data_IF_231424013018
#
_entry.id   IF_231424013018
#
_cell.length_a   1.000
_cell.length_b   1.000
_cell.length_c   1.000
_cell.angle_alpha   90.00
_cell.angle_beta   90.00
_cell.angle_gamma   90.00
#
_symmetry.space_group_name_H-M   'P 1'
#
loop_
_entity.id
_entity.type
_entity.pdbx_description
1 polymer ?
#
# COMPACT_ATOMS: atom_id res chain seq x y z
N UNK A 1 -1.34 -14.72 7.20
CA UNK A 1 -1.57 -15.67 6.00
C UNK A 1 -3.00 -16.48 5.86
N UNK A 2 -3.78 -16.23 6.81
CA UNK A 2 -5.21 -16.53 6.88
C UNK A 2 -6.05 -16.48 5.62
N UNK A 3 -6.15 -15.35 5.27
CA UNK A 3 -7.24 -14.80 4.65
C UNK A 3 -6.82 -15.27 3.01
N UNK A 4 -5.74 -15.05 2.23
CA UNK A 4 -5.09 -15.88 1.30
C UNK A 4 -5.22 -17.67 1.21
N UNK A 5 -5.03 -18.53 2.21
CA UNK A 5 -4.77 -19.59 2.59
C UNK A 5 -6.74 -20.20 2.14
N UNK A 6 -7.28 -19.27 3.19
CA UNK A 6 -8.50 -19.76 2.75
C UNK A 6 -9.45 -19.53 1.26
N UNK A 7 -9.23 -18.20 0.81
CA UNK A 7 -9.37 -18.04 -0.64
C UNK A 7 -8.43 -18.96 -1.34
N UNK A 8 -6.87 -19.01 -1.14
CA UNK A 8 -6.86 -19.83 -2.68
C UNK A 8 -7.36 -21.61 -2.35
N UNK A 9 -7.34 -22.00 -1.29
CA UNK A 9 -8.01 -23.27 -1.35
C UNK A 9 -9.48 -23.03 -1.76
N UNK A 10 -10.14 -22.43 -1.39
CA UNK A 10 -11.56 -22.36 -1.88
C UNK A 10 -11.77 -22.30 -3.44
N UNK A 11 -11.05 -21.41 -4.47
CA UNK A 11 -10.67 -21.05 -5.50
C UNK A 11 -10.62 -22.28 -6.34
N UNK A 12 -9.50 -22.81 -5.66
CA UNK A 12 -8.77 -24.19 -5.94
C UNK A 12 -9.82 -24.88 -6.43
N UNK A 13 -10.65 -24.94 -5.53
CA UNK A 13 -11.66 -26.50 -4.98
C UNK A 13 -12.50 -26.40 -6.36
N UNK A 14 -13.09 -25.11 -6.49
CA UNK A 14 -14.27 -24.85 -7.41
C UNK A 14 -13.84 -24.41 -8.82
N UNK A 15 -12.41 -24.06 -9.13
CA UNK A 15 -11.84 -24.07 -10.38
C UNK A 15 -10.94 -23.98 -10.44
N UNK A 16 -9.34 -25.37 -10.53
CA UNK A 16 -8.54 -25.73 -10.36
C UNK A 16 -7.34 -24.38 -11.47
N UNK A 17 -8.00 -23.95 -12.51
CA UNK A 17 -7.11 -23.36 -13.51
C UNK A 17 -7.60 -21.52 -13.37
N UNK A 18 -7.62 -21.35 -12.26
CA UNK A 18 -7.66 -20.10 -11.91
C UNK A 18 -6.37 -19.81 -11.37
N UNK A 19 -5.73 -18.68 -11.69
CA UNK A 19 -4.43 -18.61 -10.78
C UNK A 19 -4.46 -17.64 -9.79
N UNK A 20 -4.12 -17.82 -8.83
CA UNK A 20 -3.66 -17.31 -7.28
C UNK A 20 -2.05 -16.60 -7.08
N UNK A 21 -2.71 -15.43 -7.29
CA UNK A 21 -1.53 -14.48 -6.64
C UNK A 21 -1.43 -13.81 -5.39
N UNK A 22 -0.80 -14.06 -4.71
CA UNK A 22 -0.08 -13.94 -3.24
C UNK A 22 0.63 -12.02 -3.22
N UNK A 23 0.00 -11.27 -2.48
CA UNK A 23 0.69 -9.99 -2.19
C UNK A 23 1.05 -9.63 -1.17
N UNK A 24 2.23 -9.61 -0.99
CA UNK A 24 2.72 -8.81 0.16
C UNK A 24 3.58 -7.38 0.24
N UNK A 25 3.45 -6.74 1.51
CA UNK A 25 4.55 -5.32 1.24
C UNK A 25 5.88 -5.59 1.40
N UNK A 26 6.70 -5.37 0.59
CA UNK A 26 8.11 -5.40 0.35
C UNK A 26 8.92 -5.41 1.80
N UNK A 27 8.17 -4.68 2.54
CA UNK A 27 8.66 -4.54 4.34
C UNK A 27 7.98 -5.18 5.06
N UNK A 28 7.35 -6.63 4.48
CA UNK A 28 6.91 -7.77 5.63
C UNK A 28 6.74 -9.07 4.73
N UNK A 29 7.52 -9.53 3.92
CA UNK A 29 7.45 -10.64 2.74
C UNK A 29 7.60 -11.80 3.23
N UNK A 30 6.96 -11.93 4.50
CA UNK A 30 7.34 -13.49 5.46
C UNK A 30 7.09 -14.63 4.46
N UNK A 31 5.66 -14.38 3.99
CA UNK A 31 5.30 -15.67 3.17
C UNK A 31 6.13 -16.02 1.32
N UNK A 32 6.83 -14.59 1.00
CA UNK A 32 7.59 -14.76 -0.28
C UNK A 32 9.00 -15.80 0.31
N UNK A 33 9.61 -15.48 1.55
CA UNK A 33 10.67 -15.61 2.02
C UNK A 33 10.40 -17.44 2.43
N UNK A 34 9.01 -18.16 3.33
CA UNK A 34 8.91 -19.18 3.59
C UNK A 34 8.87 -19.90 2.37
N UNK A 35 8.25 -19.27 1.10
CA UNK A 35 7.77 -20.46 -0.36
C UNK A 35 9.29 -20.38 -0.67
N UNK A 36 10.05 -19.37 -0.67
CA UNK A 36 11.52 -19.41 -1.24
C UNK A 36 12.59 -20.23 -1.01
N UNK A 37 12.54 -20.63 0.62
CA UNK A 37 13.44 -21.27 1.50
C UNK A 37 13.03 -22.77 2.28
N UNK A 38 11.52 -23.00 1.29
CA UNK A 38 10.64 -24.26 1.38
C UNK A 38 10.13 -24.30 2.97
N UNK A 39 10.49 -23.20 3.82
CA UNK A 39 10.77 -23.30 5.18
C UNK A 39 10.00 -22.15 5.83
N UNK A 40 9.49 -22.28 6.84
CA UNK A 40 8.80 -20.82 7.74
C UNK A 40 10.18 -19.93 8.05
N UNK A 41 10.46 -18.85 7.64
CA UNK A 41 11.05 -17.87 7.90
C UNK A 41 10.69 -17.23 9.22
N UNK A 42 11.63 -15.94 10.05
CA UNK A 42 11.56 -15.56 10.70
C UNK A 42 12.24 -13.65 10.50
N UNK A 43 11.15 -13.52 9.88
CA UNK A 43 12.32 -11.78 9.42
C UNK A 43 12.99 -11.17 10.52
N UNK A 44 13.96 -10.56 10.38
CA UNK A 44 14.34 -9.70 11.45
C UNK A 44 13.66 -8.60 11.92
N UNK A 45 13.33 -8.09 11.02
CA UNK A 45 12.42 -6.46 11.42
C UNK A 45 11.52 -6.53 10.21
N UNK A 46 9.94 -6.05 10.24
CA UNK A 46 9.10 -5.87 9.30
C UNK A 46 9.04 -3.70 9.68
N UNK A 47 8.62 -3.18 8.42
CA UNK A 47 8.03 -1.82 8.56
C UNK A 47 7.54 -1.75 6.98
N UNK A 48 6.32 -1.38 7.41
CA UNK A 48 5.51 -1.07 6.11
C UNK A 48 3.70 -0.23 7.23
N UNK A 49 3.23 0.32 5.87
CA UNK A 49 2.19 0.96 6.21
C UNK A 49 0.92 0.23 6.40
N UNK A 50 0.93 -1.31 5.61
CA UNK A 50 0.25 -2.07 5.60
C UNK A 50 0.42 -3.15 6.80
N UNK A 51 -0.29 -2.67 8.13
CA UNK A 51 -0.16 -2.84 9.36
C UNK A 51 -0.93 -4.08 9.70
N UNK A 52 -1.65 -4.63 8.89
CA UNK A 52 -2.22 -5.93 9.44
C UNK A 52 -1.68 -7.56 8.61
N UNK A 53 -0.50 -6.96 7.66
CA UNK A 53 -0.26 -8.02 7.22
C UNK A 53 1.20 -7.72 7.86
N UNK A 54 1.84 -6.78 8.51
CA UNK A 54 3.41 -6.69 9.02
C UNK A 54 3.57 -7.23 10.60
N UNK A 55 3.66 -8.67 10.13
CA UNK A 55 3.94 -10.02 10.35
C UNK A 55 5.39 -10.18 10.45
N UNK A 56 6.44 -10.75 11.42
CA UNK A 56 7.59 -11.36 11.02
C UNK A 56 7.83 -12.87 10.38
N UNK A 57 6.57 -13.58 10.52
CA UNK A 57 6.19 -15.03 10.16
C UNK A 57 5.11 -15.11 10.21
N UNK A 58 4.97 -15.59 8.97
CA UNK A 58 3.55 -16.37 8.54
C UNK A 58 3.24 -17.94 9.67
N UNK A 59 2.16 -18.49 9.78
CA UNK A 59 1.48 -19.40 10.85
C UNK A 59 1.83 -20.38 9.89
N UNK A 60 1.73 -21.57 10.72
CA UNK A 60 2.04 -22.82 10.02
C UNK A 60 1.48 -23.33 9.50
N UNK A 61 -0.14 -23.46 9.51
CA UNK A 61 -1.22 -23.64 8.41
C UNK A 61 -1.09 -23.05 7.05
N UNK A 62 -1.26 -21.59 7.22
CA UNK A 62 -1.55 -20.76 6.00
C UNK A 62 -0.21 -21.27 5.56
N UNK A 63 1.32 -21.08 5.92
CA UNK A 63 2.28 -21.97 4.99
C UNK A 63 1.89 -23.06 3.99
N UNK A 64 1.32 -24.33 4.50
CA UNK A 64 1.09 -25.17 3.96
C UNK A 64 0.14 -25.19 3.17
N UNK A 65 -0.89 -24.15 3.05
CA UNK A 65 -1.94 -23.52 2.40
C UNK A 65 -1.55 -22.80 1.15
N UNK A 66 -0.66 -21.72 1.37
CA UNK A 66 0.16 -20.79 0.21
C UNK A 66 0.94 -22.31 -0.53
N UNK A 67 1.87 -22.76 -0.26
CA UNK A 67 2.56 -23.40 -1.03
C UNK A 67 1.76 -24.32 -1.83
N UNK A 68 0.63 -24.56 -1.17
CA UNK A 68 -0.29 -26.05 -1.68
C UNK A 68 -0.81 -25.02 -3.22
N UNK A 69 -1.39 -23.60 -2.71
CA UNK A 69 -2.63 -23.28 -3.62
C UNK A 69 -2.23 -22.03 -3.96
N UNK A 70 -0.84 -21.40 -3.66
CA UNK A 70 -0.92 -19.95 -4.17
C UNK A 70 0.32 -20.59 -5.49
N UNK A 71 -0.13 -19.61 -6.54
CA UNK A 71 0.53 -20.14 -7.53
C UNK A 71 1.86 -18.96 -7.66
N UNK A 72 2.07 -17.99 -7.23
CA UNK A 72 2.95 -16.74 -7.23
C UNK A 72 2.67 -16.06 -6.11
N UNK A 73 3.60 -15.35 -5.69
CA UNK A 73 3.65 -14.02 -4.42
C UNK A 73 4.73 -13.34 -5.34
N UNK A 74 3.77 -11.92 -5.07
CA UNK A 74 4.71 -10.78 -5.53
C UNK A 74 4.70 -9.41 -4.00
N UNK A 75 5.43 -8.45 -4.03
CA UNK A 75 5.49 -8.03 -3.40
C UNK A 75 5.30 -6.33 -4.28
N UNK A 76 5.11 -5.54 -3.03
CA UNK A 76 4.39 -4.09 -3.46
C UNK A 76 5.24 -2.91 -2.32
N UNK A 77 5.66 -1.99 -2.89
CA UNK A 77 6.05 -0.75 -1.76
C UNK A 77 5.25 -0.04 -1.22
N UNK A 78 5.17 0.20 -0.02
CA UNK A 78 4.31 1.44 0.47
C UNK A 78 3.77 2.64 -0.67
N UNK A 79 4.77 3.15 -1.20
CA UNK A 79 4.82 3.99 -2.50
C UNK A 79 3.53 3.52 -3.17
N UNK A 80 3.51 1.96 -3.89
CA UNK A 80 2.32 1.84 -4.21
C UNK A 80 0.88 1.23 -3.61
N UNK A 81 1.18 0.92 -2.40
CA UNK A 81 0.08 1.08 -1.34
C UNK A 81 -0.37 2.73 -1.70
N UNK A 82 0.31 3.45 -1.07
CA UNK A 82 -0.11 4.91 -1.33
C UNK A 82 -0.90 5.37 -2.09
N UNK A 83 -0.62 5.31 -3.56
CA UNK A 83 -1.14 5.21 -5.06
C UNK A 83 -2.31 4.98 -5.15
N UNK A 84 -2.34 3.23 -4.54
CA UNK A 84 -3.58 2.44 -4.76
C UNK A 84 -4.75 2.86 -3.76
N UNK A 85 -4.61 3.24 -2.53
CA UNK A 85 -5.18 4.13 -1.85
C UNK A 85 -5.95 5.27 -2.40
N UNK A 86 -4.75 5.90 -2.46
CA UNK A 86 -6.03 7.21 -3.15
C UNK A 86 -6.25 7.18 -4.64
N UNK A 87 -6.56 6.21 -5.51
CA UNK A 87 -7.10 5.57 -6.70
C UNK A 87 -8.36 5.50 -5.94
N UNK A 88 -8.22 4.83 -4.88
CA UNK A 88 -9.86 3.99 -3.93
C UNK A 88 -10.58 5.74 -3.63
N UNK A 89 -9.47 6.59 -3.12
CA UNK A 89 -10.66 7.04 -2.58
C UNK A 89 -11.13 8.29 -3.64
N UNK A 90 -10.01 8.82 -4.44
CA UNK A 90 -10.26 9.45 -5.80
C UNK A 90 -11.78 9.24 -6.47
N UNK A 91 -11.12 7.68 -7.10
CA UNK A 91 -12.08 7.37 -8.27
C UNK A 91 -13.42 6.20 -7.66
N UNK A 92 -13.30 5.78 -6.33
CA UNK A 92 -14.31 4.64 -6.26
C UNK A 92 -14.93 4.97 -4.71
N UNK A 93 -14.28 6.20 -4.00
CA UNK A 93 -15.21 6.89 -2.69
C UNK A 93 -15.15 5.93 -1.90
N UNK A 94 -14.13 4.92 -1.64
CA UNK A 94 -14.14 3.46 -0.78
C UNK A 94 -12.55 3.85 0.01
N UNK A 95 -12.29 3.59 1.46
CA UNK A 95 -11.88 3.26 2.33
C UNK A 95 -11.27 2.18 2.41
N UNK A 96 -10.17 1.80 2.36
CA UNK A 96 -9.93 0.41 2.90
C UNK A 96 -8.47 0.66 3.92
N UNK A 97 -7.78 -0.31 4.47
CA UNK A 97 -6.71 -0.25 5.24
C UNK A 97 -5.50 -0.90 4.23
N UNK A 98 -4.14 -0.35 4.54
CA UNK A 98 -3.13 -0.53 3.72
C UNK A 98 -2.99 -2.08 3.19
N UNK A 99 -3.13 -2.72 4.12
CA UNK A 99 -3.33 -4.97 4.17
C UNK A 99 -4.30 -5.50 3.26
N UNK A 100 -5.97 -4.03 2.99
CA UNK A 100 -6.54 -4.36 2.80
C UNK A 100 -6.53 -4.47 1.16
N UNK A 101 -5.78 -3.23 0.56
CA UNK A 101 -5.32 -2.79 -0.82
C UNK A 101 -4.38 -3.57 -1.51
N UNK A 102 -3.44 -4.24 -0.60
CA UNK A 102 -2.32 -4.90 -1.15
C UNK A 102 -2.67 -5.47 -2.93
N UNK A 103 -3.68 -6.51 -2.84
CA UNK A 103 -4.07 -7.10 -4.84
C UNK A 103 -4.51 -5.34 -5.25
N UNK A 104 -4.62 -4.68 -4.94
CA UNK A 104 -5.16 -3.25 -5.78
C UNK A 104 -3.72 -2.27 -6.38
N UNK A 105 -2.61 -2.61 -5.28
CA UNK A 105 -1.64 -2.01 -5.31
C UNK A 105 -0.22 -3.14 -6.56
N UNK A 106 -0.55 -4.24 -6.48
CA UNK A 106 0.11 -5.43 -7.32
C UNK A 106 -0.61 -5.26 -9.00
N UNK A 107 -1.74 -4.57 -8.86
CA UNK A 107 -2.11 -4.61 -10.51
C UNK A 107 -0.77 -3.94 -11.62
N UNK A 108 -0.94 -3.15 -10.96
CA UNK A 108 0.56 -2.59 -12.08
C UNK A 108 1.64 -3.19 -12.44
N UNK A 109 1.72 -3.84 -11.35
CA UNK A 109 3.02 -5.24 -11.82
C UNK A 109 2.78 -6.13 -12.33
N UNK A 110 1.34 -6.75 -12.17
CA UNK A 110 0.94 -8.02 -13.27
C UNK A 110 0.82 -8.09 -14.83
N UNK A 111 1.28 -8.86 -15.47
CA UNK A 111 0.51 -8.57 -16.57
C UNK A 111 -0.72 -9.32 -17.42
N UNK A 112 -1.72 -8.20 -16.90
CA UNK A 112 -2.82 -8.31 -16.80
C UNK A 112 -4.01 -8.34 -18.24
N UNK A 113 -3.10 -8.12 -19.26
CA UNK A 113 -3.36 -7.88 -20.10
C UNK A 113 -4.35 -8.73 -21.09
N UNK A 114 -6.06 -8.83 -21.27
CA UNK A 114 -6.76 -9.88 -21.78
C UNK A 114 -6.92 -10.98 -20.94
N UNK A 115 -7.09 -10.39 -19.77
CA UNK A 115 -7.04 -11.59 -18.60
C UNK A 115 -8.34 -10.94 -17.45
N UNK A 116 -9.03 -11.65 -17.11
CA UNK A 116 -10.12 -11.47 -16.30
C UNK A 116 -9.42 -11.34 -14.92
N UNK A 117 -9.40 -10.48 -14.12
CA UNK A 117 -8.88 -10.36 -12.88
C UNK A 117 -9.37 -9.63 -11.85
N UNK A 118 -9.60 -10.37 -10.68
CA UNK A 118 -9.93 -9.97 -9.44
C UNK A 118 -9.50 -9.74 -8.36
N UNK A 119 -9.31 -8.41 -7.85
CA UNK A 119 -8.50 -7.49 -6.78
C UNK A 119 -9.32 -7.93 -5.85
N UNK A 120 -9.09 -8.53 -4.70
CA UNK A 120 -9.47 -8.31 -3.79
C UNK A 120 -9.73 -6.97 -2.30
N UNK A 121 -10.63 -6.44 -2.27
CA UNK A 121 -10.22 -5.62 -1.17
C UNK A 121 -10.87 -6.25 -0.31
N UNK A 122 -10.30 -5.77 1.23
CA UNK A 122 -10.39 -6.44 2.53
C UNK A 122 -9.99 -5.73 3.78
N UNK A 123 -10.90 -5.58 4.94
CA UNK A 123 -10.39 -4.50 5.70
C UNK A 123 -10.86 -3.05 5.53
N UNK A 124 -11.20 -2.20 6.57
CA UNK A 124 -11.41 -0.73 6.32
C UNK A 124 -11.28 -0.51 8.11
N UNK A 125 -10.24 -1.09 8.64
CA UNK A 125 -9.81 -0.82 10.44
C UNK A 125 -9.19 0.69 10.34
N UNK A 126 -9.33 1.66 9.88
CA UNK A 126 -8.33 2.76 10.07
C UNK A 126 -9.05 4.07 10.66
N UNK A 127 -8.29 4.45 11.61
CA UNK A 127 -8.96 5.59 12.21
C UNK A 127 -8.71 6.96 11.29
N UNK A 128 -9.18 8.09 11.30
CA UNK A 128 -9.31 9.39 10.80
C UNK A 128 -7.69 10.12 10.90
N UNK A 129 -6.90 10.00 11.87
CA UNK A 129 -5.87 10.53 11.21
C UNK A 129 -4.86 10.03 10.60
N UNK A 130 -4.85 8.60 10.61
CA UNK A 130 -4.02 7.61 9.24
C UNK A 130 -4.61 7.91 8.18
N UNK A 131 -5.89 7.85 7.88
CA UNK A 131 -6.32 8.46 6.50
C UNK A 131 -6.07 9.83 6.48
N UNK A 132 -5.79 10.58 7.11
CA UNK A 132 -5.14 11.71 6.27
C UNK A 132 -4.17 11.84 6.34
N UNK A 133 -3.33 11.21 7.12
CA UNK A 133 -1.64 11.01 6.89
C UNK A 133 -1.48 10.24 5.39
N UNK A 134 -1.92 9.14 5.39
CA UNK A 134 -1.93 8.71 3.57
C UNK A 134 -2.36 9.34 2.63
N UNK A 135 -3.66 10.31 2.77
CA UNK A 135 -3.57 11.25 1.81
C UNK A 135 -2.66 12.30 1.68
N UNK A 136 -1.89 13.14 2.57
CA UNK A 136 -1.27 13.88 2.38
C UNK A 136 0.05 13.65 1.83
N UNK A 137 0.55 12.31 2.55
CA UNK A 137 1.97 11.60 2.31
C UNK A 137 1.29 11.32 0.31
N UNK A 138 0.55 10.73 -0.09
CA UNK A 138 0.46 10.48 -1.16
C UNK A 138 0.16 11.37 -2.41
N UNK A 139 -0.60 12.53 -1.82
CA UNK A 139 -0.39 13.91 -2.21
C UNK A 139 0.70 14.45 -2.52
N UNK A 140 2.09 14.74 -1.38
CA UNK A 140 3.25 15.25 -1.80
C UNK A 140 3.79 14.29 -2.33
N UNK A 141 4.05 13.12 -2.67
CA UNK A 141 4.57 11.82 -3.52
C UNK A 141 4.12 12.17 -4.96
N UNK A 142 2.70 12.65 -5.03
CA UNK A 142 2.18 12.96 -6.90
C UNK A 142 2.63 14.54 -7.29
N UNK A 143 3.07 15.31 -6.11
CA UNK A 143 3.38 16.95 -6.41
C UNK A 143 2.43 17.95 -6.25
N UNK A 144 1.31 17.33 -5.89
CA UNK A 144 -0.15 18.17 -5.96
C UNK A 144 -0.08 18.69 -4.48
N UNK A 145 0.89 18.58 -3.34
CA UNK A 145 1.01 19.63 -2.24
C UNK A 145 2.69 19.61 -2.20
N UNK A 146 3.32 20.79 -1.93
CA UNK A 146 4.78 20.75 -1.32
C UNK A 146 4.84 21.61 -0.35
N UNK A 147 6.02 21.08 0.95
CA UNK A 147 6.00 21.52 1.80
C UNK A 147 7.38 21.89 1.49
N UNK A 148 7.82 23.03 1.86
CA UNK A 148 8.88 23.63 2.05
C UNK A 148 9.46 24.58 3.61
N UNK A 149 10.58 24.69 3.96
CA UNK A 149 10.96 25.86 5.24
C UNK A 149 11.80 26.70 4.12
N UNK A 150 11.63 27.72 5.07
CA UNK A 150 12.13 28.96 4.81
C UNK A 150 12.66 29.57 5.71
N UNK A 151 14.21 30.60 5.62
CA UNK A 151 14.70 31.24 7.04
C UNK A 151 14.55 32.60 6.41
N UNK A 152 13.34 33.35 7.20
CA UNK A 152 13.61 34.43 6.51
C UNK A 152 14.77 35.36 7.86
N UNK A 153 14.99 36.75 7.49
CA UNK A 153 15.54 37.83 8.52
C UNK A 153 14.48 38.33 9.65
N UNK A 154 14.66 38.07 10.52
CA UNK A 154 13.46 38.87 11.56
C UNK A 154 13.39 40.50 11.58
N UNK A 155 12.98 40.84 10.25
CA UNK A 155 12.38 42.45 9.91
C UNK A 155 11.11 42.31 9.39
N UNK A 156 10.35 43.12 9.79
CA UNK A 156 9.08 43.09 8.67
C UNK A 156 8.93 43.36 7.64
N UNK A 157 7.60 42.46 7.06
CA UNK A 157 7.38 42.41 5.39
C UNK A 157 8.01 41.17 4.90
N UNK A 158 9.04 40.26 5.34
CA UNK A 158 8.92 39.43 5.01
C UNK A 158 7.88 38.19 4.88
N UNK A 159 6.93 38.06 5.44
CA UNK A 159 6.05 37.43 4.87
C UNK A 159 5.49 37.88 3.59
N UNK A 160 5.11 39.14 3.13
CA UNK A 160 4.57 39.61 2.24
C UNK A 160 5.55 39.05 0.90
N UNK A 161 6.73 39.40 1.23
CA UNK A 161 7.75 38.99 0.20
C UNK A 161 7.66 37.49 -0.62
N UNK A 162 7.64 36.36 0.29
CA UNK A 162 7.14 35.31 0.51
C UNK A 162 5.84 35.03 -0.45
N UNK A 163 4.84 35.26 -0.03
CA UNK A 163 3.42 35.65 -0.43
C UNK A 163 3.62 35.98 -1.95
N UNK A 164 4.17 37.01 -2.33
CA UNK A 164 4.09 37.53 -3.64
C UNK A 164 4.85 36.50 -4.12
N UNK A 165 5.97 36.12 -4.05
CA UNK A 165 6.79 35.31 -5.16
C UNK A 165 6.06 33.70 -5.40
N UNK A 166 5.62 33.34 -4.14
CA UNK A 166 3.96 32.42 -4.24
C UNK A 166 3.25 32.45 -5.33
N UNK A 167 2.21 33.67 -5.42
CA UNK A 167 1.26 34.10 -6.07
C UNK A 167 1.57 34.27 -7.67
N UNK A 168 3.33 34.85 -7.64
CA UNK A 168 4.31 35.02 -9.39
C UNK A 168 4.14 33.19 -9.50
N UNK A 169 4.36 32.55 -8.57
CA UNK A 169 4.41 31.12 -9.25
C UNK A 169 2.95 30.43 -9.14
N UNK A 170 2.07 31.02 -9.04
CA UNK A 170 0.43 30.14 -9.23
C UNK A 170 0.38 29.56 -8.22
N UNK A 171 0.91 29.84 -7.22
CA UNK A 171 0.95 28.49 -5.86
C UNK A 171 -0.25 29.13 -4.96
N UNK A 172 -1.13 28.27 -4.16
CA UNK A 172 -1.99 28.32 -3.04
C UNK A 172 -1.46 27.59 -1.85
N UNK A 173 -1.66 28.70 -0.84
CA UNK A 173 -0.99 28.15 0.37
C UNK A 173 -2.07 27.71 0.71
N UNK A 174 -1.94 26.61 1.60
CA UNK A 174 -2.81 25.26 2.16
C UNK A 174 -2.70 25.80 3.79
N UNK A 175 -1.51 25.96 4.32
CA UNK A 175 -0.96 26.05 5.54
C UNK A 175 0.45 26.94 5.64
N UNK A 176 0.69 27.56 6.94
CA UNK A 176 1.70 27.51 7.52
C UNK A 176 2.14 27.64 8.94
N UNK A 177 3.07 27.40 9.31
CA UNK A 177 3.58 26.62 10.48
C UNK A 177 4.64 27.43 10.89
#
# INVERSE_FOLDING_TARGET
GGLISGIACAAKQINPSVKIVGVEPEGAASALAAVEDDQLVKLSEVSTIADGTAVKQIGETPFEYIKKYVDEIVTVSDYELMEAFLLLVEKHKLIAEGSGILSLAALKKLHCKRKKVVSLISGGNMDVMTISSMINKGLISRGRILTFSVQLPDIPGQLEVVSHLLNECNANVIGVE
#
